data_IF_154038017839
#
_entry.id   IF_154038017839
#
_cell.length_a   1.000
_cell.length_b   1.000
_cell.length_c   1.000
_cell.angle_alpha   90.00
_cell.angle_beta   90.00
_cell.angle_gamma   90.00
#
_symmetry.space_group_name_H-M   'P 1'
#
loop_
_entity.id
_entity.type
_entity.pdbx_description
1 polymer ?
#
# COMPACT_ATOMS: atom_id res chain seq x y z
N UNK A 1 -16.31 -20.70 11.83
CA UNK A 1 -14.96 -20.15 10.30
C UNK A 1 -15.96 -19.19 9.42
N UNK A 2 -16.08 -18.21 9.59
CA UNK A 2 -16.84 -17.30 8.21
C UNK A 2 -15.90 -17.19 7.54
N UNK A 3 -16.26 -17.78 6.62
CA UNK A 3 -15.10 -17.75 5.40
C UNK A 3 -15.89 -16.22 4.52
N UNK A 4 -14.78 -15.61 4.89
CA UNK A 4 -14.74 -14.26 3.86
C UNK A 4 -15.06 -14.37 2.51
N UNK A 5 -16.31 -13.69 2.27
CA UNK A 5 -16.63 -14.12 0.68
C UNK A 5 -15.12 -12.55 -0.33
N UNK A 6 -14.22 -13.29 -1.06
CA UNK A 6 -13.55 -12.54 -1.63
C UNK A 6 -14.20 -12.26 -2.91
N UNK A 7 -14.87 -10.88 -3.15
CA UNK A 7 -15.36 -10.29 -4.21
C UNK A 7 -14.30 -10.32 -5.62
N UNK A 8 -14.40 -10.55 -6.85
CA UNK A 8 -12.67 -10.92 -7.45
C UNK A 8 -13.08 -9.70 -8.43
N UNK A 9 -12.57 -8.77 -8.54
CA UNK A 9 -12.92 -7.50 -9.00
C UNK A 9 -11.49 -7.34 -10.11
N UNK A 10 -11.12 -8.75 -10.76
CA UNK A 10 -10.48 -8.79 -12.03
C UNK A 10 -10.74 -8.56 -13.25
N UNK A 11 -12.51 -8.37 -13.57
CA UNK A 11 -13.24 -7.82 -14.49
C UNK A 11 -13.13 -6.36 -14.23
N UNK A 12 -12.71 -5.73 -13.73
CA UNK A 12 -12.87 -4.37 -13.41
C UNK A 12 -11.32 -3.73 -13.42
N UNK A 13 -10.20 -4.50 -13.79
CA UNK A 13 -8.84 -4.04 -13.63
C UNK A 13 -8.76 -3.54 -15.03
N UNK A 14 -8.54 -2.04 -15.34
CA UNK A 14 -7.94 -1.28 -16.22
C UNK A 14 -6.22 -1.80 -16.69
N UNK A 15 -6.35 -1.78 -17.94
CA UNK A 15 -5.25 -2.33 -18.51
C UNK A 15 -3.59 -1.60 -18.04
N UNK A 16 -3.71 -0.68 -17.65
CA UNK A 16 -2.80 0.55 -17.18
C UNK A 16 -2.39 0.15 -15.48
N UNK A 17 -3.01 -0.92 -15.06
CA UNK A 17 -2.93 -1.33 -13.60
C UNK A 17 -1.85 -2.73 -13.57
N UNK A 18 -1.06 -2.58 -12.76
CA UNK A 18 -0.14 -4.10 -13.02
C UNK A 18 -0.14 -4.71 -11.73
N UNK A 19 -0.52 -4.23 -10.63
CA UNK A 19 -1.17 -5.14 -9.23
C UNK A 19 -2.59 -4.95 -8.59
N UNK A 20 -3.37 -5.57 -8.08
CA UNK A 20 -4.42 -5.77 -7.68
C UNK A 20 -4.32 -5.55 -6.02
N UNK A 21 -4.90 -5.00 -5.77
CA UNK A 21 -4.90 -4.78 -4.24
C UNK A 21 -6.32 -5.23 -3.10
N UNK A 22 -6.02 -5.97 -2.16
CA UNK A 22 -7.07 -6.71 -1.65
C UNK A 22 -7.41 -5.92 -0.35
N UNK A 23 -8.67 -5.38 -0.79
CA UNK A 23 -9.11 -4.66 0.86
C UNK A 23 -10.35 -5.62 1.50
N UNK A 24 -10.22 -5.38 3.10
CA UNK A 24 -10.83 -5.46 4.14
C UNK A 24 -12.67 -4.77 3.77
N UNK A 25 -13.05 -3.93 3.58
CA UNK A 25 -14.09 -3.08 3.31
C UNK A 25 -14.45 -2.10 2.23
N UNK A 26 -13.05 -2.30 1.45
CA UNK A 26 -13.08 -1.30 0.34
C UNK A 26 -12.50 0.25 0.80
N UNK A 27 -11.64 0.44 2.12
CA UNK A 27 -10.91 1.38 2.70
C UNK A 27 -9.99 0.72 3.51
N UNK A 28 -9.65 -0.42 4.43
CA UNK A 28 -8.59 -0.65 4.65
C UNK A 28 -7.95 -1.78 3.85
N UNK A 29 -6.75 -1.70 3.57
CA UNK A 29 -5.61 -1.81 2.42
C UNK A 29 -4.87 -3.03 3.22
N UNK A 30 -4.97 -4.38 2.63
CA UNK A 30 -4.45 -5.77 3.13
C UNK A 30 -2.76 -6.09 3.01
N UNK A 31 -3.42 -6.69 1.68
CA UNK A 31 -2.25 -7.02 0.42
C UNK A 31 -2.47 -6.88 -0.95
N UNK A 32 -1.19 -7.00 -1.68
CA UNK A 32 -1.45 -7.01 -3.08
C UNK A 32 -1.14 -8.40 -3.75
N UNK A 33 -2.25 -8.57 -4.49
CA UNK A 33 -2.47 -9.69 -5.47
C UNK A 33 -1.46 -9.93 -6.97
N UNK A 34 -0.42 -10.91 -6.94
CA UNK A 34 0.06 -10.79 -8.52
C UNK A 34 -0.74 -12.15 -9.11
N UNK A 35 -1.20 -11.28 -10.63
CA UNK A 35 -1.87 -12.08 -11.12
C UNK A 35 -1.35 -13.93 -12.11
N UNK A 36 -0.12 -13.99 -11.99
CA UNK A 36 0.19 -15.43 -12.77
C UNK A 36 0.00 -16.89 -11.96
N UNK A 37 -1.17 -17.13 -12.01
CA UNK A 37 -1.93 -18.18 -11.16
C UNK A 37 -1.26 -19.32 -11.59
N UNK A 38 -0.06 -19.56 -12.50
CA UNK A 38 0.22 -20.80 -12.54
C UNK A 38 1.94 -20.64 -11.19
N UNK A 39 2.42 -19.67 -10.99
CA UNK A 39 3.22 -19.10 -10.00
C UNK A 39 2.31 -18.55 -8.46
N UNK A 40 2.15 -19.08 -7.70
CA UNK A 40 1.53 -19.15 -6.43
C UNK A 40 3.04 -18.14 -5.51
N UNK A 41 3.63 -16.88 -5.67
CA UNK A 41 4.24 -16.52 -5.06
C UNK A 41 4.27 -15.24 -4.87
N UNK A 42 3.84 -14.54 -3.98
CA UNK A 42 4.11 -12.94 -3.62
C UNK A 42 3.10 -12.21 -3.10
N UNK A 43 2.34 -12.56 -2.15
CA UNK A 43 1.69 -11.57 -1.13
C UNK A 43 2.70 -10.51 -0.93
N UNK A 44 2.27 -9.21 -1.00
CA UNK A 44 2.90 -7.89 -1.37
C UNK A 44 2.37 -7.50 0.16
N UNK A 45 3.41 -6.80 0.75
CA UNK A 45 2.82 -5.84 1.82
C UNK A 45 3.07 -4.52 1.15
N UNK A 46 2.17 -3.59 1.66
CA UNK A 46 2.14 -2.46 1.30
C UNK A 46 2.46 -1.63 2.47
N UNK A 47 3.72 -0.68 2.05
CA UNK A 47 4.12 0.09 3.09
C UNK A 47 3.62 1.21 2.62
N UNK A 48 2.89 2.13 3.28
CA UNK A 48 2.38 3.99 3.44
C UNK A 48 3.37 4.80 4.29
N UNK A 49 4.03 5.57 3.76
CA UNK A 49 4.53 6.72 5.01
C UNK A 49 3.29 7.79 4.78
N UNK A 50 3.42 7.99 6.27
CA UNK A 50 2.46 9.35 6.75
C UNK A 50 3.72 10.01 7.93
N UNK A 51 2.96 11.48 6.92
CA UNK A 51 3.68 12.69 7.60
C UNK A 51 2.87 13.34 8.12
N UNK A 52 3.16 13.08 9.83
CA UNK A 52 2.36 13.42 11.02
C UNK A 52 2.29 15.03 10.68
N UNK A 53 1.73 16.18 10.58
CA UNK A 53 1.63 17.59 10.84
C UNK A 53 1.15 18.25 12.23
N UNK A 54 1.00 17.33 13.46
CA UNK A 54 0.32 17.70 14.75
C UNK A 54 1.34 18.60 15.67
N UNK A 55 2.56 19.08 14.71
CA UNK A 55 3.41 20.55 15.52
C UNK A 55 2.77 21.73 15.48
N UNK A 56 1.92 21.42 16.43
CA UNK A 56 1.12 23.64 16.81
C UNK A 56 2.00 23.73 16.94
N UNK A 57 3.14 24.18 16.64
CA UNK A 57 4.29 25.31 16.42
C UNK A 57 4.57 25.54 14.81
N UNK A 58 4.10 26.76 14.66
CA UNK A 58 4.26 26.99 13.16
C UNK A 58 5.42 27.55 12.70
N UNK A 59 6.27 26.60 13.05
CA UNK A 59 7.80 26.35 12.69
C UNK A 59 7.89 25.19 11.47
N UNK A 60 7.85 25.44 10.38
CA UNK A 60 8.08 24.13 9.77
C UNK A 60 9.53 23.63 9.28
N UNK A 61 9.60 22.44 10.11
CA UNK A 61 11.08 22.03 9.59
C UNK A 61 11.21 21.44 8.51
N UNK A 62 11.42 22.93 7.60
CA UNK A 62 11.62 22.23 6.24
C UNK A 62 13.23 21.05 5.99
N UNK A 63 13.24 20.35 6.98
CA UNK A 63 14.40 19.22 6.58
C UNK A 63 13.78 18.07 6.44
N UNK A 64 13.11 18.09 4.42
CA UNK A 64 13.00 16.93 4.09
C UNK A 64 13.49 15.73 4.09
N UNK A 65 14.62 16.05 4.12
CA UNK A 65 15.77 14.74 5.17
C UNK A 65 15.76 14.39 6.37
N UNK A 66 15.01 14.54 7.22
CA UNK A 66 14.67 13.66 8.29
C UNK A 66 13.49 12.90 8.27
N UNK A 67 13.98 11.60 8.51
CA UNK A 67 13.29 10.42 8.05
C UNK A 67 12.35 9.94 9.57
N UNK A 68 12.08 11.12 10.57
CA UNK A 68 11.22 10.69 11.76
C UNK A 68 10.16 10.95 11.72
N UNK A 69 9.84 11.92 10.34
CA UNK A 69 8.42 12.57 10.18
C UNK A 69 8.00 11.60 9.65
N UNK A 70 8.22 10.09 9.09
CA UNK A 70 7.45 9.15 8.68
C UNK A 70 7.45 8.47 8.95
N UNK A 71 5.85 7.55 9.06
CA UNK A 71 6.00 6.16 9.78
C UNK A 71 5.36 5.20 8.50
N UNK A 72 5.96 3.86 8.50
CA UNK A 72 5.55 3.26 7.60
C UNK A 72 4.91 1.90 8.16
N UNK A 73 3.13 1.95 7.35
CA UNK A 73 2.16 1.60 7.78
C UNK A 73 2.09 0.47 6.87
N UNK A 74 2.00 -0.80 7.75
CA UNK A 74 1.56 -2.49 6.83
C UNK A 74 0.54 -3.15 7.38
N UNK A 75 -0.24 -3.91 6.83
CA UNK A 75 -1.35 -4.51 7.33
C UNK A 75 -0.84 -5.79 8.79
N UNK A 76 -1.38 -5.83 9.33
CA UNK A 76 -1.10 -7.17 10.57
C UNK A 76 -1.38 -8.44 10.06
N UNK A 77 -0.32 -9.16 10.10
CA UNK A 77 -0.61 -10.70 9.85
C UNK A 77 -1.59 -11.46 10.63
N UNK A 78 -2.75 -10.68 11.60
CA UNK A 78 -3.63 -10.97 12.18
C UNK A 78 -4.81 -10.90 11.24
N UNK A 79 -4.91 -10.01 10.47
CA UNK A 79 -5.95 -9.54 9.42
C UNK A 79 -5.98 -10.95 7.87
N UNK A 80 -5.01 -12.04 8.52
CA UNK A 80 -5.07 -12.92 6.77
C UNK A 80 -3.80 -12.76 6.12
N UNK A 81 -2.91 -11.46 6.28
CA UNK A 81 -1.72 -11.11 5.27
C UNK A 81 -0.64 -12.07 5.58
N UNK A 82 -0.15 -12.56 4.62
CA UNK A 82 1.31 -13.44 4.83
C UNK A 82 2.19 -12.69 5.39
N UNK A 83 3.04 -13.29 5.87
CA UNK A 83 4.17 -13.52 6.56
C UNK A 83 5.28 -13.38 5.86
N UNK A 84 5.44 -12.38 5.24
CA UNK A 84 6.44 -12.39 4.31
C UNK A 84 8.17 -12.17 4.56
N UNK A 85 8.97 -12.99 4.20
CA UNK A 85 10.57 -13.15 4.41
C UNK A 85 11.14 -11.24 4.41
N UNK A 86 10.77 -11.35 3.33
CA UNK A 86 11.05 -9.44 2.88
C UNK A 86 10.57 -8.11 3.65
N UNK A 87 8.89 -8.84 3.52
CA UNK A 87 8.38 -7.80 4.94
C UNK A 87 9.07 -7.57 5.88
N UNK A 88 9.25 -9.01 6.85
CA UNK A 88 10.20 -8.73 7.86
C UNK A 88 11.40 -8.02 7.97
N UNK A 89 12.26 -8.52 7.02
CA UNK A 89 13.50 -7.70 6.50
C UNK A 89 13.51 -6.15 6.36
N UNK A 90 12.13 -5.54 5.63
CA UNK A 90 12.00 -4.28 5.83
C UNK A 90 11.64 -3.83 7.35
N UNK A 91 11.03 -4.16 8.03
CA UNK A 91 10.73 -4.07 9.26
C UNK A 91 11.79 -4.11 10.52
N UNK A 92 12.85 -5.03 9.76
CA UNK A 92 14.28 -4.95 10.90
C UNK A 92 15.15 -3.60 10.01
N UNK A 93 15.01 -3.25 8.58
CA UNK A 93 15.52 -1.95 8.59
C UNK A 93 15.12 -0.92 9.10
N UNK A 94 13.72 -0.62 8.79
CA UNK A 94 12.66 0.55 9.74
C UNK A 94 13.40 0.35 11.11
N UNK A 95 13.23 -0.28 12.01
CA UNK A 95 14.09 -0.61 12.96
C UNK A 95 15.52 -0.39 13.50
N UNK A 96 16.47 -0.61 12.80
CA UNK A 96 17.88 -0.32 13.00
C UNK A 96 18.11 1.11 12.54
N UNK A 97 17.29 1.62 11.39
CA UNK A 97 17.18 2.93 10.70
C UNK A 97 16.37 3.79 11.56
N UNK A 98 15.45 3.53 12.70
CA UNK A 98 14.87 4.44 13.75
C UNK A 98 13.90 4.74 13.14
N UNK A 99 13.17 4.68 11.52
CA UNK A 99 11.99 4.94 10.87
C UNK A 99 11.29 4.41 11.70
N UNK A 100 10.00 4.75 12.05
CA UNK A 100 8.96 4.75 12.82
C UNK A 100 8.20 3.74 12.00
N UNK A 101 7.68 2.59 12.92
CA UNK A 101 6.54 1.75 11.97
C UNK A 101 4.93 1.33 12.64
N UNK A 102 4.14 1.04 11.93
CA UNK A 102 3.41 0.06 12.71
C UNK A 102 2.40 -0.90 11.66
N UNK A 103 2.51 -1.86 12.06
CA UNK A 103 1.28 -2.76 11.76
C UNK A 103 -0.18 -2.79 11.66
N UNK A 104 -0.62 -1.75 11.07
CA UNK A 104 -2.14 -1.30 10.92
C UNK A 104 -2.25 -1.56 9.28
N UNK A 105 -3.12 -1.66 8.87
CA UNK A 105 -4.21 -1.75 7.82
C UNK A 105 -4.09 -0.22 7.34
N UNK A 106 -3.70 0.26 5.94
CA UNK A 106 -3.64 1.34 5.98
C UNK A 106 -4.95 1.55 4.94
N UNK A 107 -5.45 3.18 5.96
CA UNK A 107 -6.78 3.38 5.40
C UNK A 107 -6.82 4.47 3.69
N UNK A 108 -7.44 3.53 3.11
CA UNK A 108 -7.59 5.01 1.57
C UNK A 108 -8.51 6.09 2.20
N UNK A 109 -8.98 6.26 3.02
CA UNK A 109 -9.66 7.29 3.22
C UNK A 109 -8.60 8.28 3.78
N UNK A 110 -7.15 8.11 4.06
CA UNK A 110 -6.39 8.72 4.01
C UNK A 110 -5.53 8.60 3.29
N UNK A 111 -5.35 8.27 1.94
CA UNK A 111 -4.60 8.89 1.17
C UNK A 111 -4.37 9.65 0.26
N UNK A 112 -4.80 10.97 1.27
CA UNK A 112 -3.84 11.95 0.73
C UNK A 112 -3.05 12.38 1.19
N UNK A 113 -2.24 11.95 2.31
CA UNK A 113 -1.78 12.19 3.29
C UNK A 113 -0.58 11.04 3.24
N UNK A 114 -0.66 10.16 1.80
CA UNK A 114 0.72 9.07 1.91
C UNK A 114 1.57 9.86 0.75
N UNK A 115 3.12 10.03 1.58
CA UNK A 115 3.92 10.51 0.55
C UNK A 115 4.09 9.41 -0.51
N UNK A 116 4.35 8.34 0.09
CA UNK A 116 5.26 6.49 -0.69
C UNK A 116 4.10 5.74 -0.13
N UNK A 117 4.23 4.47 -1.23
CA UNK A 117 4.23 3.20 -1.10
C UNK A 117 5.01 2.55 -2.10
N UNK A 118 5.36 1.46 -1.54
CA UNK A 118 6.20 0.40 -2.03
C UNK A 118 5.33 -0.83 -2.09
N UNK A 119 5.99 -2.42 -2.43
CA UNK A 119 5.49 -3.71 -2.94
C UNK A 119 6.99 -4.26 -2.39
N UNK A 120 6.61 -5.09 -1.45
CA UNK A 120 7.69 -6.07 -1.44
C UNK A 120 7.18 -7.47 -1.55
N UNK A 121 8.20 -7.70 -2.51
CA UNK A 121 8.30 -9.58 -2.74
C UNK A 121 9.35 -10.52 -3.09
N UNK A 122 9.46 -11.61 -2.53
CA UNK A 122 10.75 -12.59 -2.75
C UNK A 122 11.32 -12.17 -4.16
N UNK A 123 10.49 -12.23 -5.13
CA UNK A 123 11.21 -11.84 -6.17
C UNK A 123 11.65 -10.60 -6.77
N UNK A 124 11.09 -9.49 -6.16
CA UNK A 124 11.15 -7.96 -6.82
C UNK A 124 11.66 -7.26 -5.50
N UNK A 125 12.16 -8.11 -4.36
CA UNK A 125 12.27 -7.79 -2.83
C UNK A 125 11.65 -6.12 -2.71
N UNK A 126 11.94 -5.10 -3.47
CA UNK A 126 11.08 -3.89 -2.74
C UNK A 126 10.91 -2.97 -4.38
N UNK A 127 9.58 -3.06 -4.16
CA UNK A 127 8.91 -2.16 -6.19
C UNK A 127 8.44 -0.69 -5.37
N UNK A 128 9.05 0.32 -6.03
CA UNK A 128 7.90 0.97 -5.69
C UNK A 128 6.96 1.26 -6.43
N UNK A 129 5.93 1.93 -5.91
CA UNK A 129 4.28 2.54 -6.29
C UNK A 129 3.85 3.16 -7.29
N UNK A 130 4.24 3.49 -8.38
CA UNK A 130 3.95 5.07 -9.02
C UNK A 130 1.85 5.49 -8.87
N UNK A 131 0.87 4.89 -8.93
CA UNK A 131 -0.18 5.22 -8.31
C UNK A 131 -1.23 4.11 -7.58
N UNK A 132 -2.15 4.29 -6.67
CA UNK A 132 -2.97 3.45 -6.72
C UNK A 132 -4.82 3.78 -6.95
N UNK A 133 -5.67 3.09 -7.76
CA UNK A 133 -6.41 3.58 -8.30
C UNK A 133 -7.91 2.92 -7.38
N UNK A 134 -8.37 3.55 -6.37
CA UNK A 134 -9.45 2.75 -6.22
C UNK A 134 -11.33 3.02 -7.30
N UNK A 135 -12.29 2.33 -6.93
CA UNK A 135 -13.26 2.78 -7.50
C UNK A 135 -14.57 3.07 -6.55
N UNK A 136 -14.87 4.33 -7.57
CA UNK A 136 -15.63 5.24 -6.39
C UNK A 136 -17.11 4.51 -6.08
N UNK A 137 -17.08 4.00 -6.65
CA UNK A 137 -18.29 3.07 -6.67
C UNK A 137 -18.66 1.72 -6.67
N UNK A 138 -17.94 1.16 -5.38
CA UNK A 138 -17.83 -0.51 -5.24
C UNK A 138 -19.00 -1.40 -5.31
N UNK A 139 -20.55 -0.37 -5.12
CA UNK A 139 -21.77 -1.65 -4.70
C UNK A 139 -22.25 -1.66 -6.26
N UNK A 140 -22.16 -0.85 -7.10
CA UNK A 140 -23.08 -1.14 -8.35
C UNK A 140 -21.86 -1.71 -9.29
N UNK A 141 -20.85 -2.26 -8.60
CA UNK A 141 -20.05 -3.02 -9.98
C UNK A 141 -20.23 -4.20 -10.46
N UNK A 142 -21.41 -4.83 -10.14
CA UNK A 142 -21.87 -6.18 -10.38
C UNK A 142 -21.76 -6.33 -12.21
N UNK A 143 -22.62 -5.39 -12.53
CA UNK A 143 -22.54 -5.38 -14.11
C UNK A 143 -21.92 -4.32 -15.32
N UNK A 144 -21.27 -3.89 -14.20
CA UNK A 144 -19.95 -2.66 -15.21
C UNK A 144 -18.89 -3.31 -15.44
N UNK A 145 -18.58 -2.87 -15.97
CA UNK A 145 -17.12 -2.44 -16.65
C UNK A 145 -16.11 -1.91 -16.64
N UNK A 146 -14.68 -2.41 -16.68
CA UNK A 146 -13.82 -1.30 -16.05
C UNK A 146 -14.31 0.62 -16.76
N UNK A 147 -14.21 -0.08 -17.92
CA UNK A 147 -14.43 1.76 -18.72
C UNK A 147 -15.89 2.72 -17.40
N UNK A 148 -16.66 1.96 -17.14
CA UNK A 148 -17.96 2.79 -16.63
C UNK A 148 -18.13 3.00 -15.60
N UNK A 149 -16.83 2.65 -14.80
CA UNK A 149 -16.60 2.94 -13.14
C UNK A 149 -15.62 4.10 -13.08
N UNK A 150 -16.14 5.45 -12.16
CA UNK A 150 -14.89 5.87 -12.08
C UNK A 150 -14.20 5.74 -11.11
N UNK A 151 -12.99 6.04 -10.75
CA UNK A 151 -11.59 5.86 -10.54
C UNK A 151 -10.88 6.60 -9.77
N UNK A 152 -11.10 7.06 -8.57
CA UNK A 152 -9.98 7.61 -7.59
C UNK A 152 -8.66 7.19 -7.86
N UNK A 153 -7.55 8.09 -7.68
CA UNK A 153 -6.39 7.93 -8.16
C UNK A 153 -5.38 8.77 -7.20
N UNK A 154 -4.54 8.10 -6.08
CA UNK A 154 -3.77 8.50 -5.92
C UNK A 154 -2.32 8.14 -6.45
N UNK A 155 -1.99 10.09 -7.24
CA UNK A 155 -0.86 9.31 -7.71
C UNK A 155 0.95 9.84 -6.84
N UNK A 156 1.91 8.85 -6.85
CA UNK A 156 2.93 9.39 -6.32
C UNK A 156 4.08 10.04 -7.00
N UNK A 157 4.87 10.62 -6.33
CA UNK A 157 6.16 10.97 -7.02
C UNK A 157 6.87 10.58 -8.19
N UNK A 158 7.53 10.73 -9.11
CA UNK A 158 7.84 9.75 -10.40
C UNK A 158 8.98 8.83 -10.34
N UNK A 159 9.26 8.85 -8.53
CA UNK A 159 10.68 7.68 -8.68
C UNK A 159 10.31 7.19 -7.07
N UNK A 160 10.88 6.61 -6.39
CA UNK A 160 11.05 5.86 -4.99
C UNK A 160 11.84 7.46 -4.11
N UNK A 161 10.60 7.45 -3.38
CA UNK A 161 11.00 8.50 -2.48
C UNK A 161 12.27 8.11 -1.26
N UNK A 162 12.10 9.01 -0.13
CA UNK A 162 13.56 8.77 0.58
C UNK A 162 13.33 7.78 1.59
N UNK A 163 12.49 6.99 2.32
CA UNK A 163 12.35 5.77 2.61
C UNK A 163 12.30 4.69 1.74
N UNK A 164 11.60 4.89 0.48
CA UNK A 164 12.12 3.78 -0.30
C UNK A 164 13.44 3.37 -0.58
N UNK A 165 13.64 4.88 -0.53
CA UNK A 165 15.46 4.68 -1.63
C UNK A 165 16.16 4.31 -0.20
N UNK A 166 15.82 4.75 1.15
CA UNK A 166 16.81 4.26 2.38
C UNK A 166 16.44 2.19 2.87
N UNK A 167 15.26 2.46 2.53
CA UNK A 167 15.48 0.39 2.45
C UNK A 167 16.30 -0.11 1.39
N UNK A 168 15.89 0.55 0.13
CA UNK A 168 16.76 -0.39 -0.76
C UNK A 168 18.09 -0.59 -0.86
#
# INVERSE_FOLDING_TARGET
LQCRIRKTLEKLRPPSVTELLLSHDGNQILEVRSQDFTRCHGFVSLAFLFCDWDSDDGKVPYDYGNKNYFEVQTAPINDGVLPGIIRQLVLEVCRDEGIPFREVAPSWSKHEIWEEAFITSSLRLLQHVDSIQVPTEWQSAHSKTWKDISWAKKQFQGGPGMITTLIQ
#
